data_IF_703051081745
#
_entry.id   IF_703051081745
#
_cell.length_a   1.000
_cell.length_b   1.000
_cell.length_c   1.000
_cell.angle_alpha   90.00
_cell.angle_beta   90.00
_cell.angle_gamma   90.00
#
_symmetry.space_group_name_H-M   'P 1'
#
loop_
_entity.id
_entity.type
_entity.pdbx_description
1 polymer ?
#
# COMPACT_ATOMS: atom_id res chain seq x y z
N UNK A 1 3.37 -7.38 6.01
CA UNK A 1 2.35 -7.75 5.34
C UNK A 1 1.35 -6.89 5.16
N UNK A 2 1.59 -6.15 4.68
CA UNK A 2 0.10 -4.57 4.15
C UNK A 2 -1.24 -5.22 4.32
N UNK A 3 -2.17 -5.61 4.93
CA UNK A 3 -3.56 -6.00 4.91
C UNK A 3 -3.88 -4.76 4.19
N UNK A 4 -4.44 -4.83 2.75
CA UNK A 4 -5.34 -4.25 1.76
C UNK A 4 -5.82 -3.13 3.09
N UNK A 5 -5.73 -2.24 3.54
CA UNK A 5 -6.37 -1.32 4.18
C UNK A 5 -7.69 -0.95 3.96
N UNK A 6 -8.04 -0.59 2.54
CA UNK A 6 -8.97 -0.33 1.96
C UNK A 6 -10.27 -1.29 2.43
N UNK A 7 -10.33 -2.79 2.49
CA UNK A 7 -10.67 -3.38 3.18
C UNK A 7 -11.42 -3.33 4.22
N UNK A 8 -11.03 -2.45 5.13
CA UNK A 8 -11.42 -2.33 6.67
C UNK A 8 -12.36 -1.11 6.18
N UNK A 9 -13.73 -0.66 7.14
CA UNK A 9 -14.64 0.74 7.68
C UNK A 9 -13.80 1.74 7.91
N UNK A 10 -13.84 2.88 7.50
CA UNK A 10 -13.61 4.24 7.39
C UNK A 10 -13.15 4.31 8.94
N UNK A 11 -14.08 4.09 9.68
CA UNK A 11 -13.58 4.37 11.21
C UNK A 11 -12.32 2.54 11.60
N UNK A 12 -12.60 2.13 11.92
CA UNK A 12 -11.43 0.67 11.59
C UNK A 12 -10.13 1.17 11.39
N UNK A 13 -10.14 1.54 10.41
CA UNK A 13 -9.29 2.25 9.29
C UNK A 13 -8.54 3.55 10.15
N UNK A 14 -9.04 4.51 10.70
CA UNK A 14 -9.33 5.40 11.51
C UNK A 14 -8.48 5.39 12.73
N UNK A 15 -9.09 4.51 13.50
CA UNK A 15 -8.69 3.90 14.70
C UNK A 15 -7.48 3.26 14.59
N UNK A 16 -6.80 2.19 13.66
CA UNK A 16 -5.58 1.71 12.97
C UNK A 16 -5.75 0.68 13.66
N UNK A 17 -6.88 -0.43 14.35
CA UNK A 17 -7.09 -1.82 14.71
C UNK A 17 -8.42 -2.50 14.19
N UNK A 18 -8.35 -3.55 13.42
CA UNK A 18 -9.75 -4.28 13.94
C UNK A 18 -10.39 -5.23 14.83
N UNK A 19 -11.14 -5.94 15.13
CA UNK A 19 -11.48 -6.95 15.50
C UNK A 19 -11.76 -8.17 14.53
N UNK A 20 -10.85 -9.14 14.57
CA UNK A 20 -10.90 -10.04 13.78
C UNK A 20 -11.04 -11.73 14.57
N UNK A 21 -12.54 -12.42 14.52
CA UNK A 21 -12.55 -13.74 14.83
C UNK A 21 -11.97 -12.86 16.52
N UNK A 22 -11.26 -14.09 17.24
CA UNK A 22 -11.26 -14.07 18.69
C UNK A 22 -9.71 -13.18 19.06
N UNK A 23 -9.00 -12.32 17.88
CA UNK A 23 -8.03 -11.23 18.57
C UNK A 23 -8.33 -9.95 17.60
N UNK A 24 -7.85 -8.85 18.38
CA UNK A 24 -7.59 -7.49 17.76
C UNK A 24 -6.09 -7.25 17.04
N UNK A 25 -6.52 -7.14 16.17
CA UNK A 25 -5.32 -7.03 14.77
C UNK A 25 -4.79 -5.62 14.64
N UNK A 26 -3.89 -5.00 14.78
CA UNK A 26 -3.51 -3.76 13.90
C UNK A 26 -3.36 -4.16 12.78
N UNK A 27 -4.05 -2.63 12.17
CA UNK A 27 -4.03 -2.41 10.81
C UNK A 27 -2.68 -2.22 9.86
N UNK A 28 -2.37 -1.57 10.58
CA UNK A 28 -0.68 -0.77 9.94
C UNK A 28 0.80 -1.54 10.05
N UNK A 29 0.70 -2.86 11.03
CA UNK A 29 1.77 -3.80 10.97
C UNK A 29 1.03 -5.26 11.17
N UNK A 30 0.14 -5.73 11.62
CA UNK A 30 -0.82 -7.27 11.50
C UNK A 30 -0.41 -7.77 12.84
N UNK A 31 0.09 -6.79 13.75
CA UNK A 31 0.22 -7.39 15.20
C UNK A 31 -1.11 -7.85 16.32
N UNK A 32 -1.19 -9.15 16.03
CA UNK A 32 -2.97 -9.29 16.77
C UNK A 32 -2.26 -9.65 18.77
N UNK A 33 -3.72 -9.51 19.04
CA UNK A 33 -3.54 -9.36 20.74
C UNK A 33 -4.83 -10.00 20.81
N UNK A 34 -4.37 -11.43 21.41
CA UNK A 34 -5.73 -12.82 21.62
C UNK A 34 -7.04 -12.15 22.74
N UNK A 35 -7.98 -11.78 22.54
CA UNK A 35 -8.96 -11.67 23.30
C UNK A 35 -8.84 -13.10 24.45
N UNK A 36 -9.25 -12.48 25.98
CA UNK A 36 -9.40 -13.28 27.19
C UNK A 36 -7.54 -13.35 27.53
N UNK A 37 -6.62 -12.69 26.84
CA UNK A 37 -5.31 -12.79 27.48
C UNK A 37 -4.75 -11.25 27.71
N UNK A 38 -4.19 -10.95 28.93
CA UNK A 38 -3.97 -9.48 29.35
C UNK A 38 -2.31 -9.52 29.29
N UNK A 39 -1.92 -8.18 28.54
CA UNK A 39 -0.87 -8.01 27.55
C UNK A 39 -0.50 -6.82 28.71
N UNK A 40 1.00 -7.11 29.11
CA UNK A 40 1.74 -6.13 30.13
C UNK A 40 2.73 -5.08 29.08
N UNK A 41 2.44 -3.67 29.20
CA UNK A 41 2.94 -2.26 28.00
C UNK A 41 3.74 -1.68 28.32
N UNK A 42 4.41 -1.04 28.48
CA UNK A 42 5.41 0.06 29.09
C UNK A 42 4.73 0.96 30.00
N UNK A 43 5.48 0.85 31.03
CA UNK A 43 5.35 1.62 32.09
C UNK A 43 4.75 0.23 33.12
N UNK A 44 4.71 -0.93 32.50
CA UNK A 44 4.08 -1.80 33.25
C UNK A 44 3.45 -1.99 33.70
N UNK A 45 2.10 -0.99 32.94
CA UNK A 45 0.34 -1.06 32.84
C UNK A 45 0.24 -2.35 32.17
N UNK A 46 -1.16 -2.91 32.85
CA UNK A 46 -1.27 -4.54 32.34
C UNK A 46 -3.29 -3.62 31.16
N UNK A 47 -3.21 -4.32 30.35
CA UNK A 47 -4.41 -3.71 29.32
C UNK A 47 -5.24 -5.07 28.91
N UNK A 48 -6.42 -4.97 28.38
CA UNK A 48 -6.66 -6.22 27.66
C UNK A 48 -6.57 -6.12 26.44
N UNK A 49 -6.80 -7.41 25.83
CA UNK A 49 -6.43 -7.11 24.07
C UNK A 49 -7.25 -5.93 23.04
N UNK A 50 -8.41 -5.37 23.08
CA UNK A 50 -8.73 -4.40 22.55
C UNK A 50 -7.69 -3.16 23.17
N UNK A 51 -7.11 -2.92 24.47
CA UNK A 51 -6.37 -2.01 24.86
C UNK A 51 -5.06 -2.14 24.51
N UNK A 52 -5.09 -3.33 24.61
CA UNK A 52 -3.63 -3.30 24.03
C UNK A 52 -3.20 -3.35 22.66
N UNK A 53 -4.16 -3.61 21.76
CA UNK A 53 -4.56 -3.03 20.66
C UNK A 53 -3.99 -1.67 20.19
N UNK A 54 -4.85 -0.87 20.87
CA UNK A 54 -5.15 0.25 21.06
C UNK A 54 -3.98 1.58 21.42
N UNK A 55 -3.05 0.79 22.51
CA UNK A 55 -1.51 1.31 22.41
C UNK A 55 -0.66 0.97 21.76
N UNK A 56 -0.75 0.01 21.03
CA UNK A 56 0.09 -0.31 20.34
C UNK A 56 0.13 0.23 19.10
N UNK A 57 -0.90 0.59 18.73
CA UNK A 57 -0.89 1.91 17.63
C UNK A 57 -0.53 3.19 18.04
N UNK A 58 -0.49 3.94 19.34
CA UNK A 58 -0.12 4.86 19.41
C UNK A 58 1.41 4.68 19.74
N UNK A 59 2.01 3.73 20.58
CA UNK A 59 3.34 2.85 20.45
C UNK A 59 3.87 2.85 19.19
N UNK A 60 3.54 1.91 18.74
CA UNK A 60 4.26 1.91 17.45
C UNK A 60 4.47 2.66 16.32
N UNK A 61 3.30 3.19 16.19
CA UNK A 61 2.58 3.82 14.98
C UNK A 61 2.67 5.42 15.30
N UNK A 62 2.21 5.89 16.23
CA UNK A 62 1.96 7.34 16.59
C UNK A 62 0.64 6.97 16.44
N UNK A 63 0.07 8.27 15.54
CA UNK A 63 -1.52 8.41 15.14
C UNK A 63 -1.29 8.03 13.82
N UNK A 64 -2.67 7.28 13.40
CA UNK A 64 -3.08 7.36 12.10
C UNK A 64 -2.79 8.01 10.92
N UNK A 65 -3.57 9.30 11.27
CA UNK A 65 -2.76 10.02 10.57
C UNK A 65 -1.58 10.03 10.16
N UNK A 66 -0.78 10.19 10.90
CA UNK A 66 0.79 10.61 11.30
C UNK A 66 1.02 9.27 10.21
N UNK A 67 0.68 8.67 10.67
CA UNK A 67 1.66 7.19 9.81
C UNK A 67 0.72 7.16 8.09
N UNK A 68 -0.27 7.52 7.98
CA UNK A 68 -0.59 7.64 6.39
C UNK A 68 0.04 8.91 5.81
N UNK A 69 0.18 10.03 6.35
CA UNK A 69 0.60 10.84 5.93
C UNK A 69 2.49 10.07 5.27
N UNK A 70 3.27 9.66 6.78
CA UNK A 70 4.53 8.90 5.99
C UNK A 70 4.60 7.87 4.78
N UNK A 71 3.17 7.28 4.36
CA UNK A 71 3.28 6.47 3.40
C UNK A 71 3.63 7.33 2.20
N UNK A 72 3.57 6.16 0.94
CA UNK A 72 3.64 6.85 -0.22
C UNK A 72 2.80 7.26 -1.20
N UNK A 73 3.05 9.18 -1.60
CA UNK A 73 1.10 9.38 -1.64
C UNK A 73 0.26 8.70 -3.30
N UNK A 74 0.59 7.85 -3.33
CA UNK A 74 0.12 7.06 -4.19
C UNK A 74 -1.03 6.43 -3.58
N UNK A 75 -1.29 6.21 -2.31
CA UNK A 75 -1.26 5.33 -1.33
C UNK A 75 -3.08 6.18 -0.83
N UNK A 76 -2.90 6.84 -0.97
CA UNK A 76 -4.24 8.20 -0.38
C UNK A 76 -4.64 9.29 -1.32
N UNK A 77 -3.89 8.86 -2.78
CA UNK A 77 -4.15 9.90 -3.80
C UNK A 77 -3.75 11.35 -3.82
N UNK A 78 -2.69 11.80 -3.06
CA UNK A 78 -2.64 12.68 -2.90
C UNK A 78 -1.79 13.17 -3.32
N UNK A 79 -1.05 14.66 -4.05
CA UNK A 79 0.40 14.63 -4.39
C UNK A 79 1.13 14.92 -3.41
N UNK A 80 2.44 15.04 -3.77
CA UNK A 80 3.34 15.38 -2.63
C UNK A 80 3.33 16.63 -2.28
N UNK A 81 3.06 17.60 -2.71
CA UNK A 81 2.55 19.33 -2.23
C UNK A 81 1.90 19.10 -1.36
N UNK A 82 0.66 18.48 -1.68
CA UNK A 82 -0.58 18.08 -0.45
C UNK A 82 0.07 17.34 0.83
N UNK A 83 0.45 16.25 0.47
CA UNK A 83 1.02 15.45 1.75
C UNK A 83 1.92 16.19 2.93
N UNK A 84 2.84 17.23 1.93
CA UNK A 84 3.69 17.90 2.84
C UNK A 84 2.79 19.15 3.60
N UNK A 85 1.95 19.55 2.94
CA UNK A 85 1.28 20.84 3.65
C UNK A 85 0.45 19.79 5.00
N UNK A 86 -0.42 18.59 4.87
CA UNK A 86 -0.86 18.06 5.82
C UNK A 86 0.19 17.48 6.86
N UNK A 87 1.28 16.81 6.78
CA UNK A 87 2.35 16.79 7.35
C UNK A 87 2.38 18.10 8.59
N UNK A 88 2.48 19.17 7.84
CA UNK A 88 2.78 20.27 8.86
C UNK A 88 1.08 20.72 9.45
N UNK A 89 -0.08 20.68 8.87
CA UNK A 89 -1.16 21.16 9.62
C UNK A 89 -1.32 19.95 10.76
N UNK A 90 -0.72 18.40 10.78
CA UNK A 90 -0.90 17.61 11.71
C UNK A 90 0.13 18.09 12.64
N UNK A 91 1.20 18.65 12.50
CA UNK A 91 1.91 18.94 13.69
C UNK A 91 1.77 20.37 14.15
N UNK A 92 0.26 20.56 13.81
CA UNK A 92 -0.50 22.38 14.58
C UNK A 92 0.22 23.23 14.22
N UNK A 93 0.96 23.56 12.74
CA UNK A 93 1.30 24.59 12.65
C UNK A 93 0.45 25.65 11.95
N UNK A 94 0.83 26.96 12.34
CA UNK A 94 -0.11 28.21 11.35
C UNK A 94 -0.11 28.54 10.31
N UNK A 95 -1.02 28.57 9.42
CA UNK A 95 -0.93 28.70 7.86
C UNK A 95 -0.05 29.07 7.52
N UNK A 96 0.29 30.75 7.95
CA UNK A 96 1.47 31.58 7.74
C UNK A 96 3.10 31.03 7.42
N UNK A 97 2.91 30.21 8.79
CA UNK A 97 4.34 28.97 8.88
C UNK A 97 4.31 28.10 7.98
N UNK A 98 3.07 27.24 6.95
CA UNK A 98 2.83 26.21 6.21
C UNK A 98 3.24 26.75 4.78
N UNK A 99 2.76 28.25 4.85
CA UNK A 99 2.75 28.88 3.57
C UNK A 99 4.27 29.16 3.54
N UNK A 100 5.37 29.45 4.67
CA UNK A 100 6.44 30.10 4.44
C UNK A 100 7.33 28.55 3.94
N UNK A 101 6.88 27.60 4.84
CA UNK A 101 7.89 26.13 4.27
C UNK A 101 7.82 25.75 3.01
N UNK A 102 6.42 25.43 2.56
CA UNK A 102 6.27 25.17 1.50
C UNK A 102 6.22 25.86 0.04
N UNK A 103 6.89 27.38 0.26
CA UNK A 103 7.22 28.40 -1.05
C UNK A 103 6.37 28.89 -1.41
N UNK A 104 4.85 28.93 -0.66
CA UNK A 104 3.86 29.59 -1.29
C UNK A 104 2.93 30.53 -0.55
N UNK A 105 2.21 31.52 -1.28
CA UNK A 105 1.53 32.39 -0.60
C UNK A 105 0.21 31.83 0.51
N UNK A 106 0.16 32.62 1.63
CA UNK A 106 -0.55 32.30 2.63
C UNK A 106 -2.14 32.22 1.85
N UNK A 107 -2.52 32.99 0.96
CA UNK A 107 -4.12 32.62 0.10
C UNK A 107 -3.93 31.63 -0.80
N UNK A 108 -2.85 31.22 -1.11
CA UNK A 108 -2.56 29.82 -1.86
C UNK A 108 -2.71 28.67 -1.05
N UNK A 109 -2.77 29.06 0.62
CA UNK A 109 -2.22 27.75 1.66
C UNK A 109 -4.07 27.73 1.93
N UNK A 110 -4.74 29.05 1.98
CA UNK A 110 -6.26 28.91 1.92
C UNK A 110 -6.91 27.82 1.44
N UNK A 111 -6.01 28.23 -0.21
CA UNK A 111 -7.12 27.64 -1.63
C UNK A 111 -6.70 26.22 -0.94
N UNK A 112 -5.55 25.83 -1.04
CA UNK A 112 -5.10 24.15 -0.21
C UNK A 112 -6.37 23.67 -0.24
N UNK A 113 -6.49 23.99 1.72
CA UNK A 113 -7.01 23.75 2.64
C UNK A 113 -8.62 23.17 2.41
N UNK A 114 -9.62 24.86 1.34
CA UNK A 114 -10.95 24.71 0.75
C UNK A 114 -10.87 23.32 -0.41
N UNK A 115 -9.70 23.18 -1.17
CA UNK A 115 -9.68 22.44 -1.89
C UNK A 115 -9.88 20.89 -1.57
N UNK A 116 -8.94 20.76 -0.50
CA UNK A 116 -9.24 19.56 0.26
C UNK A 116 -10.10 18.78 0.63
N UNK A 117 -10.61 19.70 1.84
CA UNK A 117 -12.00 19.82 2.21
C UNK A 117 -13.31 19.55 1.65
N UNK A 118 -13.11 20.05 0.31
CA UNK A 118 -14.19 20.10 -1.04
C UNK A 118 -13.85 18.45 -1.22
N UNK A 119 -12.51 18.12 -1.62
CA UNK A 119 -12.16 16.65 -1.98
C UNK A 119 -12.80 15.51 -0.66
N UNK A 120 -12.68 16.26 0.27
CA UNK A 120 -13.31 14.85 1.57
C UNK A 120 -14.88 15.07 1.00
N UNK A 121 -15.47 16.11 1.44
CA UNK A 121 -16.89 15.57 1.00
C UNK A 121 -17.14 15.10 -0.25
N UNK A 122 -16.34 15.07 -1.33
CA UNK A 122 -16.88 14.63 -2.75
C UNK A 122 -16.52 12.78 -2.72
N UNK A 123 -15.44 12.94 -1.83
CA UNK A 123 -15.04 11.51 -1.14
C UNK A 123 -15.62 10.58 -0.34
N UNK A 124 -16.35 11.65 0.30
CA UNK A 124 -17.62 10.83 0.93
C UNK A 124 -18.98 10.69 0.26
N UNK A 125 -19.47 11.30 -0.77
CA UNK A 125 -20.44 10.71 -1.87
C UNK A 125 -20.06 9.91 -2.75
N UNK A 126 -18.82 10.47 -3.07
CA UNK A 126 -18.40 9.12 -3.86
C UNK A 126 -18.46 7.50 -3.43
N UNK A 127 -18.16 7.30 -2.25
CA UNK A 127 -17.79 6.03 -1.21
C UNK A 127 -19.45 5.48 -1.52
N UNK A 128 -20.33 6.38 -1.13
CA UNK A 128 -21.80 6.34 -0.78
C UNK A 128 -21.84 5.79 -2.15
N UNK A 129 -22.06 6.31 -3.49
CA UNK A 129 -22.76 6.38 -4.48
C UNK A 129 -22.00 4.89 -4.78
N UNK A 130 -20.69 4.43 -5.06
CA UNK A 130 -20.04 3.35 -5.23
C UNK A 130 -20.62 1.79 -4.22
N UNK A 131 -20.68 2.06 -3.03
CA UNK A 131 -21.72 1.23 -2.37
C UNK A 131 -23.36 1.13 -2.42
N UNK A 132 -23.88 1.88 -3.08
CA UNK A 132 -25.51 1.56 -3.66
C UNK A 132 -25.13 1.55 -4.83
N UNK A 133 -24.01 1.33 -5.89
CA UNK A 133 -24.38 1.17 -6.96
C UNK A 133 -23.90 -0.81 -6.70
N UNK A 134 -22.81 -1.03 -6.12
CA UNK A 134 -22.60 -2.37 -5.74
C UNK A 134 -24.12 -3.29 -5.41
N UNK A 135 -24.67 -2.44 -4.09
CA UNK A 135 -25.97 -3.00 -3.80
C UNK A 135 -27.14 -3.10 -5.01
N UNK A 136 -27.09 -2.08 -5.79
CA UNK A 136 -28.49 -2.02 -7.11
C UNK A 136 -27.89 -2.96 -8.27
N UNK A 137 -26.40 -3.13 -8.35
CA UNK A 137 -26.24 -3.69 -9.51
C UNK A 137 -26.15 -5.51 -9.28
N UNK A 138 -26.05 -5.78 -7.99
CA UNK A 138 -25.32 -7.03 -7.31
C UNK A 138 -24.12 -7.32 -7.83
N UNK A 139 -23.44 -6.25 -8.09
CA UNK A 139 -21.65 -5.64 -8.95
C UNK A 139 -21.21 -4.75 -8.38
N UNK A 140 -19.73 -5.14 -7.83
CA UNK A 140 -19.23 -3.86 -7.83
C UNK A 140 -18.50 -3.70 -9.11
N UNK A 141 -17.82 -2.33 -9.24
CA UNK A 141 -17.94 -1.63 -10.54
C UNK A 141 -16.47 -2.45 -10.80
N UNK A 142 -15.59 -3.20 -9.78
CA UNK A 142 -14.73 -3.62 -10.33
C UNK A 142 -14.81 -5.26 -10.94
N UNK A 143 -15.90 -5.46 -11.12
CA UNK A 143 -16.64 -7.06 -11.94
C UNK A 143 -16.71 -6.74 -13.23
N UNK A 144 -16.06 -7.11 -14.06
CA UNK A 144 -16.02 -6.77 -15.64
C UNK A 144 -16.65 -8.08 -16.14
N UNK A 145 -17.39 -8.29 -17.42
CA UNK A 145 -17.65 -9.43 -18.10
C UNK A 145 -16.44 -10.63 -18.33
N UNK A 146 -15.25 -10.16 -18.10
CA UNK A 146 -14.01 -11.21 -17.83
C UNK A 146 -13.40 -11.14 -16.45
N UNK A 147 -14.61 -11.05 -15.03
CA UNK A 147 -14.01 -11.27 -13.70
C UNK A 147 -13.97 -9.99 -12.98
N UNK A 148 -13.63 -10.21 -11.78
CA UNK A 148 -12.89 -9.22 -11.25
C UNK A 148 -11.66 -8.40 -11.21
N UNK A 149 -11.69 -7.36 -11.43
CA UNK A 149 -10.20 -6.88 -11.36
C UNK A 149 -9.28 -6.84 -10.66
N UNK A 150 -7.98 -7.49 -10.85
CA UNK A 150 -7.47 -7.67 -9.37
C UNK A 150 -6.71 -6.28 -8.62
N UNK A 151 -6.63 -6.26 -7.29
CA UNK A 151 -6.13 -5.14 -6.63
C UNK A 151 -4.44 -4.47 -7.46
N UNK A 152 -4.59 -3.40 -7.43
CA UNK A 152 -3.13 -2.83 -7.76
C UNK A 152 -2.25 -2.67 -6.60
N UNK A 153 -0.87 -2.93 -6.49
CA UNK A 153 0.43 -3.11 -5.19
C UNK A 153 0.19 -1.17 -5.28
N UNK A 154 0.07 -1.15 -3.59
CA UNK A 154 -0.28 0.03 -2.79
C UNK A 154 1.31 0.43 -3.32
N UNK A 155 2.45 0.07 -3.81
CA UNK A 155 3.76 0.62 -4.33
C UNK A 155 4.26 0.76 -5.48
N UNK A 156 2.96 0.84 -6.35
CA UNK A 156 3.19 1.11 -7.88
C UNK A 156 3.04 2.50 -8.42
N UNK A 157 4.61 2.58 -8.67
CA UNK A 157 4.64 3.80 -9.07
C UNK A 157 4.04 4.69 -10.09
N UNK A 158 3.10 3.85 -11.06
CA UNK A 158 2.23 4.48 -12.05
C UNK A 158 0.92 3.49 -12.24
N UNK A 159 -0.15 4.18 -12.01
CA UNK A 159 -1.10 3.12 -11.50
C UNK A 159 -2.04 4.15 -12.91
N UNK A 160 -2.04 3.43 -14.32
CA UNK A 160 -2.67 3.41 -15.37
C UNK A 160 -3.33 1.97 -15.85
N UNK A 161 -4.31 2.13 -16.82
CA UNK A 161 -4.97 1.15 -17.65
C UNK A 161 -4.13 -0.42 -18.15
N UNK A 162 -2.70 -0.63 -17.71
CA UNK A 162 -1.51 -1.79 -17.98
C UNK A 162 -2.53 -2.75 -16.23
N UNK A 163 -3.02 -1.83 -15.28
CA UNK A 163 -3.42 -2.68 -14.33
C UNK A 163 -4.97 -2.86 -14.10
N UNK A 164 -5.23 -3.13 -15.10
CA UNK A 164 -6.85 -3.62 -15.36
C UNK A 164 -6.59 -5.11 -15.50
N UNK A 165 -6.54 -6.02 -14.97
CA UNK A 165 -5.61 -7.27 -15.19
C UNK A 165 -6.60 -8.12 -14.33
N UNK A 166 -7.46 -8.76 -14.91
CA UNK A 166 -8.34 -10.52 -14.37
C UNK A 166 -7.48 -11.40 -14.06
N UNK A 167 -7.94 -12.11 -13.01
CA UNK A 167 -7.70 -13.53 -12.37
C UNK A 167 -7.35 -14.19 -13.80
N UNK A 168 -8.15 -14.36 -15.04
CA UNK A 168 -7.99 -15.16 -15.82
C UNK A 168 -7.22 -15.03 -16.80
N UNK A 169 -7.21 -13.52 -16.66
CA UNK A 169 -5.62 -13.06 -17.96
C UNK A 169 -4.27 -13.17 -17.17
N UNK A 170 -4.91 -13.00 -15.72
CA UNK A 170 -2.77 -13.51 -14.79
C UNK A 170 -2.97 -14.63 -14.85
N UNK A 171 -3.39 -16.21 -14.88
CA UNK A 171 -3.78 -16.72 -15.34
C UNK A 171 -2.56 -17.69 -16.15
N UNK A 172 -3.68 -16.95 -17.05
CA UNK A 172 -3.18 -17.38 -18.71
C UNK A 172 -1.71 -16.97 -18.88
N UNK A 173 -1.24 -15.59 -18.30
CA UNK A 173 -0.11 -15.07 -19.01
C UNK A 173 0.62 -15.89 -18.37
N UNK A 174 0.72 -15.91 -16.90
CA UNK A 174 1.90 -17.12 -15.75
C UNK A 174 1.98 -18.26 -16.72
N UNK A 175 0.93 -19.29 -17.34
CA UNK A 175 0.76 -20.95 -17.64
C UNK A 175 1.05 -20.08 -19.07
N UNK A 176 1.57 -19.05 -19.62
CA UNK A 176 2.09 -19.01 -21.05
C UNK A 176 3.43 -18.52 -21.13
N UNK A 177 4.09 -17.88 -19.79
CA UNK A 177 5.49 -17.63 -19.45
C UNK A 177 6.27 -18.53 -19.12
N UNK A 178 5.72 -18.76 -17.54
CA UNK A 178 6.66 -19.50 -16.91
C UNK A 178 6.91 -21.03 -17.14
N UNK A 179 7.70 -21.85 -16.80
CA UNK A 179 7.39 -23.44 -16.79
C UNK A 179 7.02 -23.96 -15.29
N UNK A 180 6.80 -25.34 -15.18
CA UNK A 180 6.76 -26.16 -14.47
C UNK A 180 7.49 -26.30 -13.39
N UNK A 181 8.87 -25.93 -13.75
CA UNK A 181 10.13 -25.63 -12.39
C UNK A 181 9.96 -24.30 -11.80
N UNK A 182 8.81 -23.24 -12.65
CA UNK A 182 8.82 -21.69 -12.16
C UNK A 182 9.45 -21.05 -12.47
N UNK A 183 10.52 -21.39 -13.61
CA UNK A 183 11.49 -20.77 -14.31
C UNK A 183 10.69 -19.53 -15.34
N UNK A 184 11.43 -18.60 -16.20
CA UNK A 184 11.14 -17.31 -17.20
C UNK A 184 11.38 -18.24 -18.48
N UNK A 185 10.45 -18.28 -19.13
CA UNK A 185 10.75 -18.39 -21.05
C UNK A 185 11.48 -17.63 -21.61
N UNK A 186 10.54 -16.24 -21.43
CA UNK A 186 11.43 -15.13 -22.07
C UNK A 186 10.59 -14.05 -20.98
N UNK A 187 10.85 -12.29 -20.87
CA UNK A 187 11.14 -11.34 -20.55
C UNK A 187 9.70 -10.68 -21.48
N UNK A 188 8.35 -10.57 -21.29
CA UNK A 188 7.08 -10.13 -22.02
C UNK A 188 7.33 -8.28 -22.66
N UNK A 189 7.44 -8.54 -23.78
CA UNK A 189 7.43 -7.10 -24.26
C UNK A 189 6.28 -5.86 -24.05
N UNK A 190 5.18 -6.32 -23.76
CA UNK A 190 4.05 -5.89 -23.77
C UNK A 190 3.85 -5.62 -21.59
N UNK A 191 3.83 -4.29 -21.09
CA UNK A 191 3.89 -3.54 -19.77
C UNK A 191 2.69 -4.31 -19.34
N UNK A 192 1.72 -5.08 -19.87
CA UNK A 192 0.52 -5.47 -19.12
C UNK A 192 1.16 -6.79 -18.51
N UNK A 193 1.03 -7.40 -19.24
CA UNK A 193 2.10 -9.05 -19.18
C UNK A 193 3.38 -8.68 -18.46
N UNK A 194 4.38 -7.84 -18.69
CA UNK A 194 5.87 -7.62 -17.99
C UNK A 194 5.22 -7.34 -16.11
N UNK A 195 4.21 -6.42 -15.90
CA UNK A 195 3.37 -6.57 -14.13
C UNK A 195 3.03 -7.78 -13.92
N UNK A 196 2.23 -8.28 -14.77
CA UNK A 196 2.01 -9.56 -14.23
C UNK A 196 3.13 -11.04 -14.08
N UNK A 197 3.85 -10.64 -15.18
CA UNK A 197 5.29 -11.51 -14.38
C UNK A 197 5.93 -11.64 -13.14
N UNK A 198 6.37 -9.46 -12.78
CA UNK A 198 6.86 -9.01 -11.92
C UNK A 198 6.15 -9.66 -10.91
N UNK A 199 4.79 -9.48 -10.38
CA UNK A 199 4.42 -9.62 -9.50
C UNK A 199 4.26 -11.55 -9.02
N UNK A 200 4.35 -12.44 -9.80
CA UNK A 200 4.57 -14.14 -10.15
C UNK A 200 5.89 -14.21 -9.03
N UNK A 201 7.30 -13.66 -10.06
CA UNK A 201 8.59 -13.51 -9.28
C UNK A 201 8.68 -13.06 -7.90
N UNK A 202 7.65 -11.83 -7.33
CA UNK A 202 7.59 -11.22 -6.13
C UNK A 202 7.20 -12.37 -4.98
N UNK A 203 6.85 -13.32 -5.01
CA UNK A 203 6.19 -14.58 -4.89
C UNK A 203 7.35 -15.64 -3.92
N UNK A 204 8.71 -14.88 -4.31
CA UNK A 204 10.01 -15.81 -4.54
C UNK A 204 10.86 -15.00 -3.02
N UNK A 205 10.33 -13.73 -3.00
CA UNK A 205 10.95 -12.53 -2.12
C UNK A 205 10.17 -12.67 -0.60
N UNK A 206 10.76 -12.02 0.57
CA UNK A 206 10.50 -12.11 1.75
C UNK A 206 10.10 -10.47 1.67
N UNK A 207 9.05 -10.14 2.56
CA UNK A 207 8.48 -8.48 2.92
C UNK A 207 9.60 -8.21 2.97
N UNK A 208 10.16 -8.76 4.60
CA UNK A 208 10.50 -7.80 5.61
C UNK A 208 12.14 -8.33 5.62
N UNK A 209 12.50 -8.91 4.64
CA UNK A 209 13.76 -8.85 3.93
C UNK A 209 14.62 -8.51 3.95
N UNK A 210 15.64 -7.89 3.58
CA UNK A 210 16.76 -6.98 3.13
C UNK A 210 17.74 -7.98 2.51
N UNK A 211 17.70 -7.70 0.85
CA UNK A 211 18.76 -8.61 0.18
C UNK A 211 19.65 -7.86 -0.46
N UNK A 212 20.79 -8.64 -0.05
CA UNK A 212 21.90 -7.66 -0.76
C UNK A 212 21.59 -7.77 -2.20
N UNK A 213 22.56 -6.90 -3.50
CA UNK A 213 22.63 -7.46 -4.81
C UNK A 213 22.60 -8.82 -5.34
N UNK A 214 23.87 -9.58 -4.11
CA UNK A 214 24.45 -10.71 -4.82
C UNK A 214 23.07 -11.67 -4.32
N UNK A 215 22.20 -11.63 -3.34
CA UNK A 215 20.97 -12.20 -3.13
C UNK A 215 19.86 -11.91 -3.88
N UNK A 216 19.50 -10.93 -3.96
CA UNK A 216 18.73 -10.63 -5.39
C UNK A 216 18.90 -11.15 -6.97
N UNK A 217 20.02 -11.47 -7.24
CA UNK A 217 20.99 -11.51 -8.32
C UNK A 217 20.65 -13.03 -8.24
N UNK A 218 21.25 -14.06 -7.55
CA UNK A 218 20.92 -15.32 -7.07
C UNK A 218 19.41 -15.67 -7.22
N UNK A 219 18.47 -15.01 -6.28
CA UNK A 219 16.99 -15.51 -6.50
C UNK A 219 16.62 -15.56 -8.23
N UNK A 220 16.78 -14.22 -8.76
CA UNK A 220 16.51 -14.10 -10.29
C UNK A 220 17.06 -14.62 -10.88
N UNK A 221 18.25 -14.95 -11.20
CA UNK A 221 19.31 -16.23 -11.63
C UNK A 221 18.63 -17.33 -11.96
N UNK A 222 17.65 -17.48 -11.07
CA UNK A 222 17.30 -19.48 -11.25
C UNK A 222 16.02 -18.95 -11.83
N UNK A 223 15.06 -18.03 -11.78
CA UNK A 223 14.59 -17.75 -13.03
C UNK A 223 14.17 -17.49 -14.19
N UNK A 224 15.16 -16.31 -14.60
CA UNK A 224 15.46 -16.02 -15.73
C UNK A 224 17.48 -15.68 -15.55
N UNK A 225 18.20 -16.01 -17.16
CA UNK A 225 19.41 -15.54 -17.48
C UNK A 225 19.48 -14.24 -17.30
N UNK A 226 18.96 -13.39 -17.71
CA UNK A 226 18.76 -12.20 -17.32
C UNK A 226 18.23 -11.05 -16.79
N UNK A 227 18.99 -11.56 -15.48
CA UNK A 227 18.13 -11.18 -14.01
C UNK A 227 18.83 -9.61 -14.03
N UNK A 228 19.28 -9.38 -14.48
CA UNK A 228 19.43 -7.35 -14.38
C UNK A 228 18.44 -6.83 -15.03
N UNK A 229 17.82 -7.32 -16.14
CA UNK A 229 16.69 -6.57 -17.17
C UNK A 229 15.61 -7.03 -15.74
N UNK A 230 15.54 -8.15 -15.50
CA UNK A 230 14.06 -8.30 -14.05
C UNK A 230 14.76 -7.75 -12.86
N UNK A 231 15.60 -7.51 -12.06
CA UNK A 231 16.11 -6.72 -11.29
C UNK A 231 15.62 -5.09 -11.81
N UNK A 232 15.99 -4.59 -12.35
CA UNK A 232 15.30 -2.78 -13.13
C UNK A 232 13.99 -2.81 -12.98
N UNK A 233 13.43 -3.88 -13.71
CA UNK A 233 11.45 -3.91 -14.00
C UNK A 233 11.10 -3.89 -12.63
N UNK A 234 11.76 -4.59 -11.53
CA UNK A 234 10.94 -4.64 -10.40
C UNK A 234 11.21 -3.36 -9.44
N UNK A 235 11.78 -2.82 -9.93
CA UNK A 235 12.02 -1.03 -9.07
C UNK A 235 11.51 -0.69 -9.96
N UNK A 236 11.65 0.09 -11.41
CA UNK A 236 11.00 0.52 -12.66
C UNK A 236 8.92 1.04 -12.05
N UNK A 237 8.76 -0.32 -11.65
CA UNK A 237 7.58 -1.02 -11.29
C UNK A 237 7.02 -0.71 -9.69
N UNK A 238 8.13 -0.89 -9.33
CA UNK A 238 7.31 0.06 -7.27
C UNK A 238 7.39 -1.59 -7.13
N UNK A 239 8.00 -2.45 -7.47
CA UNK A 239 7.76 -4.14 -6.73
C UNK A 239 8.88 -4.51 -5.92
N UNK A 240 9.62 -3.64 -6.28
CA UNK A 240 11.28 -3.38 -4.97
C UNK A 240 11.97 -1.59 -4.80
N UNK A 241 12.18 -1.42 -3.80
CA UNK A 241 12.88 -0.28 -3.60
C UNK A 241 14.24 -0.57 -3.46
N UNK A 242 15.22 -0.08 -3.44
CA UNK A 242 16.77 -0.12 -3.55
C UNK A 242 17.64 1.28 -2.63
N UNK A 243 18.52 1.33 -2.05
CA UNK A 243 19.31 2.39 -1.62
C UNK A 243 19.90 2.72 -2.92
N UNK A 244 20.09 4.38 -2.84
CA UNK A 244 20.82 4.86 -3.63
C UNK A 244 22.47 4.20 -4.52
N UNK A 245 22.84 3.76 -3.55
CA UNK A 245 24.25 2.85 -3.54
C UNK A 245 24.38 1.46 -3.88
N UNK A 246 22.71 0.88 -4.24
CA UNK A 246 22.24 -0.30 -4.55
C UNK A 246 22.94 -1.13 -3.57
N UNK A 247 23.18 -1.07 -2.20
CA UNK A 247 23.54 -1.81 -1.39
C UNK A 247 22.28 -2.99 -1.08
N UNK A 248 20.88 -2.33 -0.72
CA UNK A 248 19.90 -3.08 -0.23
C UNK A 248 18.80 -2.96 -1.37
N UNK A 249 18.12 -4.02 -1.14
CA UNK A 249 17.04 -4.28 -1.86
C UNK A 249 16.00 -4.91 -0.39
N UNK A 250 14.90 -4.09 -1.16
CA UNK A 250 12.81 -4.44 -0.44
C UNK A 250 12.61 -4.83 -0.82
N UNK A 251 11.19 -5.91 -0.71
CA UNK A 251 10.01 -5.08 -1.52
C UNK A 251 9.50 -4.19 -1.35
N UNK A 252 9.22 -3.34 -2.22
CA UNK A 252 8.35 -2.59 -1.63
C UNK A 252 6.65 -2.28 -1.38
N UNK A 253 6.01 -1.68 -0.75
CA UNK A 253 4.42 -1.70 -0.55
C UNK A 253 4.23 -3.04 0.38
N UNK A 254 4.93 -3.22 1.63
CA UNK A 254 4.65 -4.73 2.21
C UNK A 254 4.73 -4.02 4.25
#
# INVERSE_FOLDING_TARGET
MEKQLWKHEIIEIAQGYVREGTAYVCLLCGAAFEAGRVYEMEGGLLYDAQGAAKRHVTQAHGTVADWLLEQKPALTGLTELQQQLLKHISAGRADAEIAKHAGIAPSTMRSHRFKLREKEKQATLYLALMHSLAEKTEKRIGATAQGMLDPVHPAATMVDDRYGITAAEREKTVKTYFDETGALRQIPVKEKKKIIVLREIMKNFRAEKAYSEKEINRVLGRIHPDYATLRRALIEYGFMDRTPDGSVYRAAGN
#
